data_IF_861334691793
#
_entry.id   IF_861334691793
#
_cell.length_a   1.000
_cell.length_b   1.000
_cell.length_c   1.000
_cell.angle_alpha   90.00
_cell.angle_beta   90.00
_cell.angle_gamma   90.00
#
_symmetry.space_group_name_H-M   'P 1'
#
loop_
_entity.id
_entity.type
_entity.pdbx_description
1 polymer ?
#
# COMPACT_ATOMS: atom_id res chain seq x y z
N UNK A 1 -12.76 5.92 -14.07
CA UNK A 1 -11.66 4.75 -13.11
C UNK A 1 -12.69 3.83 -12.08
N UNK A 2 -14.07 4.59 -11.53
CA UNK A 2 -14.51 3.56 -10.59
C UNK A 2 -15.15 2.50 -10.90
N UNK A 3 -15.65 2.29 -12.10
CA UNK A 3 -15.80 1.07 -13.06
C UNK A 3 -15.55 0.26 -13.44
N UNK A 4 -13.78 0.44 -13.47
CA UNK A 4 -12.98 -0.22 -13.53
C UNK A 4 -12.50 -0.84 -11.98
N UNK A 5 -12.40 -0.21 -11.08
CA UNK A 5 -12.07 -0.31 -10.18
C UNK A 5 -13.49 -1.43 -9.27
N UNK A 6 -14.59 -1.36 -9.26
CA UNK A 6 -15.60 -1.88 -9.50
C UNK A 6 -15.29 -3.37 -10.49
N UNK A 7 -15.04 -3.35 -11.75
CA UNK A 7 -15.04 -4.49 -12.23
C UNK A 7 -14.09 -5.55 -11.91
N UNK A 8 -12.86 -4.79 -11.24
CA UNK A 8 -11.68 -5.94 -10.25
C UNK A 8 -12.44 -6.07 -9.06
N UNK A 9 -13.34 -5.83 -8.68
CA UNK A 9 -13.70 -5.68 -6.87
C UNK A 9 -13.83 -7.11 -6.58
N UNK A 10 -13.12 -7.41 -5.08
CA UNK A 10 -13.47 -8.89 -4.75
C UNK A 10 -14.52 -9.27 -4.88
N UNK A 11 -14.95 -11.11 -4.67
CA UNK A 11 -15.76 -11.33 -4.26
C UNK A 11 -16.88 -11.14 -2.78
N UNK A 12 -17.65 -10.70 -2.50
CA UNK A 12 -18.23 -10.38 -1.32
C UNK A 12 -18.02 -11.53 -0.28
N UNK A 13 -17.91 -11.75 1.16
CA UNK A 13 -18.03 -12.55 1.69
C UNK A 13 -18.91 -13.74 2.00
N UNK A 14 -20.04 -13.08 1.88
CA UNK A 14 -21.64 -13.80 2.70
C UNK A 14 -22.03 -14.55 1.00
N UNK A 15 -21.19 -14.60 -0.09
CA UNK A 15 -21.91 -15.90 -0.70
C UNK A 15 -21.57 -17.30 -0.70
N UNK A 16 -21.89 -17.90 -1.60
CA UNK A 16 -21.75 -19.13 -1.32
C UNK A 16 -20.26 -19.63 -1.71
N UNK A 17 -19.55 -20.43 -1.19
CA UNK A 17 -18.44 -21.18 -1.58
C UNK A 17 -18.06 -21.39 -2.80
N UNK A 18 -19.30 -22.40 -3.73
CA UNK A 18 -19.01 -22.36 -4.89
C UNK A 18 -18.78 -21.41 -5.61
N UNK A 19 -20.13 -19.91 -5.60
CA UNK A 19 -19.83 -19.06 -6.40
C UNK A 19 -18.88 -17.99 -6.29
N UNK A 20 -18.05 -17.76 -5.39
CA UNK A 20 -17.32 -17.23 -4.49
C UNK A 20 -15.88 -17.67 -5.33
N UNK A 21 -15.69 -18.70 -5.85
CA UNK A 21 -14.46 -19.54 -5.76
C UNK A 21 -14.43 -19.30 -7.63
N UNK A 22 -15.94 -19.37 -8.43
CA UNK A 22 -15.94 -19.07 -9.73
C UNK A 22 -15.69 -17.66 -9.83
N UNK A 23 -16.28 -17.07 -9.82
CA UNK A 23 -16.12 -15.31 -9.22
C UNK A 23 -14.30 -15.00 -8.86
N UNK A 24 -13.96 -15.54 -8.23
CA UNK A 24 -12.26 -15.68 -7.96
C UNK A 24 -11.46 -15.57 -9.14
N UNK A 25 -11.82 -17.21 -9.80
CA UNK A 25 -11.31 -17.53 -10.80
C UNK A 25 -11.51 -16.66 -12.06
N UNK A 26 -12.84 -15.91 -12.37
CA UNK A 26 -13.40 -15.24 -13.37
C UNK A 26 -12.20 -13.55 -13.41
N UNK A 27 -12.14 -13.29 -11.68
CA UNK A 27 -11.32 -12.15 -11.89
C UNK A 27 -9.84 -12.67 -12.10
N UNK A 28 -8.82 -13.61 -11.24
CA UNK A 28 -8.09 -13.84 -12.14
C UNK A 28 -7.65 -13.68 -13.74
N UNK A 29 -8.74 -14.28 -14.05
CA UNK A 29 -8.21 -14.42 -15.53
C UNK A 29 -8.61 -13.24 -16.55
N UNK A 30 -9.44 -12.30 -15.49
CA UNK A 30 -9.70 -10.54 -16.02
C UNK A 30 -8.39 -9.76 -15.82
N UNK A 31 -7.53 -10.16 -14.61
CA UNK A 31 -6.58 -9.73 -14.84
C UNK A 31 -5.12 -10.05 -15.19
N UNK A 32 -5.13 -11.36 -15.42
CA UNK A 32 -4.10 -11.93 -16.38
C UNK A 32 -4.19 -11.50 -17.26
N UNK A 33 -5.56 -10.99 -18.68
CA UNK A 33 -5.96 -10.60 -19.65
C UNK A 33 -5.39 -9.24 -19.84
N UNK A 34 -6.10 -8.48 -18.85
CA UNK A 34 -5.36 -7.14 -18.86
C UNK A 34 -3.62 -6.70 -18.64
N UNK A 35 -3.35 -8.04 -17.89
CA UNK A 35 -1.76 -7.80 -17.96
C UNK A 35 -1.24 -8.35 -19.00
N UNK A 36 -1.54 -8.83 -19.48
CA UNK A 36 -0.92 -9.67 -21.09
C UNK A 36 -1.10 -8.25 -21.98
N UNK A 37 -2.07 -7.69 -22.35
CA UNK A 37 -2.66 -6.59 -23.14
C UNK A 37 -1.42 -5.51 -22.19
N UNK A 38 -0.77 -5.29 -21.41
CA UNK A 38 -0.13 -4.26 -21.27
C UNK A 38 -0.79 -3.05 -20.18
N UNK A 39 -1.79 -3.37 -20.16
CA UNK A 39 -2.73 -2.23 -19.33
C UNK A 39 -2.06 -1.77 -18.14
N UNK A 40 -1.94 -2.81 -16.95
CA UNK A 40 -1.27 -2.38 -15.70
C UNK A 40 0.31 -1.63 -16.18
N UNK A 41 0.69 -1.73 -17.08
CA UNK A 41 2.13 -0.91 -17.30
C UNK A 41 1.73 0.42 -17.73
N UNK A 42 0.77 0.46 -18.55
CA UNK A 42 0.26 1.74 -18.27
C UNK A 42 -0.27 2.92 -17.94
N UNK A 43 -0.80 2.11 -16.90
CA UNK A 43 -1.24 2.70 -15.30
C UNK A 43 -0.08 3.65 -14.49
N UNK A 44 1.18 2.34 -14.52
CA UNK A 44 1.75 2.65 -13.95
C UNK A 44 2.65 3.92 -14.56
N UNK A 45 2.56 3.97 -15.93
CA UNK A 45 3.94 4.83 -16.62
C UNK A 45 2.82 6.36 -15.86
N UNK A 46 1.47 5.93 -16.31
CA UNK A 46 0.71 7.42 -16.32
C UNK A 46 0.91 7.91 -14.86
N UNK A 47 0.96 7.14 -13.55
CA UNK A 47 1.41 7.42 -12.31
C UNK A 47 2.86 8.16 -12.36
N UNK A 48 3.90 7.79 -13.36
CA UNK A 48 4.83 8.30 -13.11
C UNK A 48 5.03 9.83 -13.61
N UNK A 49 4.08 9.96 -14.92
CA UNK A 49 3.57 11.32 -15.38
C UNK A 49 3.12 11.67 -14.34
N UNK A 50 2.15 11.61 -13.50
CA UNK A 50 1.41 12.72 -12.54
C UNK A 50 2.79 13.23 -11.57
N UNK A 51 3.31 11.99 -11.23
CA UNK A 51 4.62 12.18 -10.22
C UNK A 51 5.86 12.95 -11.04
N UNK A 52 5.77 13.60 -12.31
CA UNK A 52 6.79 13.93 -12.62
C UNK A 52 6.27 15.75 -12.83
N UNK A 53 4.80 15.85 -12.88
CA UNK A 53 4.03 17.15 -13.25
C UNK A 53 4.41 17.72 -11.32
N UNK A 54 4.03 16.83 -10.29
CA UNK A 54 3.92 17.20 -9.58
C UNK A 54 5.11 17.25 -9.29
N UNK A 55 6.30 17.37 -9.40
CA UNK A 55 8.06 17.77 -8.98
C UNK A 55 8.02 18.77 -9.83
N UNK A 56 7.42 19.90 -10.62
CA UNK A 56 7.33 20.62 -11.15
C UNK A 56 7.71 22.22 -10.13
N UNK A 57 8.04 23.07 -10.42
CA UNK A 57 8.24 24.21 -10.07
C UNK A 57 6.75 25.25 -10.24
N UNK A 58 6.09 25.63 -8.96
CA UNK A 58 5.08 26.14 -9.25
C UNK A 58 3.78 25.33 -9.73
N UNK A 59 3.88 24.42 -9.48
CA UNK A 59 2.98 22.79 -9.82
C UNK A 59 1.33 23.28 -9.66
N UNK A 60 0.87 24.23 -8.13
CA UNK A 60 0.02 24.34 -7.65
C UNK A 60 -0.49 25.77 -8.98
N UNK A 61 0.47 26.76 -8.97
CA UNK A 61 0.02 27.39 -9.87
C UNK A 61 -0.09 27.44 -11.30
N UNK A 62 0.12 25.97 -11.60
CA UNK A 62 0.32 25.81 -13.29
C UNK A 62 -1.32 25.02 -13.22
N UNK A 63 -1.82 24.61 -12.01
CA UNK A 63 -3.07 23.09 -12.18
C UNK A 63 -4.38 24.57 -11.63
N UNK A 64 -3.82 25.43 -10.92
CA UNK A 64 -4.94 26.15 -10.10
C UNK A 64 -5.41 25.36 -9.51
N UNK A 65 -5.99 26.30 -8.28
CA UNK A 65 -6.60 25.38 -7.04
C UNK A 65 -8.07 24.76 -7.94
N UNK A 66 -8.83 25.47 -8.34
CA UNK A 66 -10.03 23.92 -9.06
C UNK A 66 -9.73 23.03 -9.14
N UNK A 67 -8.66 22.72 -10.15
CA UNK A 67 -7.85 21.39 -10.58
C UNK A 67 -7.17 20.37 -9.58
N UNK A 68 -6.81 21.33 -8.11
CA UNK A 68 -5.67 20.21 -7.37
C UNK A 68 -6.64 19.18 -7.04
N UNK A 69 -8.20 19.36 -6.67
CA UNK A 69 -8.49 18.41 -5.93
C UNK A 69 -8.81 17.09 -6.66
N UNK A 70 -8.92 17.29 -8.48
CA UNK A 70 -9.50 16.61 -8.95
C UNK A 70 -8.45 16.10 -9.43
N UNK A 71 -6.92 16.66 -9.59
CA UNK A 71 -5.96 15.59 -9.71
C UNK A 71 -5.59 14.73 -8.58
N UNK A 72 -5.76 15.18 -7.41
CA UNK A 72 -5.39 14.27 -6.41
C UNK A 72 -6.40 13.16 -6.49
N UNK A 73 -7.59 13.26 -6.57
CA UNK A 73 -8.84 12.64 -6.74
C UNK A 73 -8.31 11.17 -8.06
N UNK A 74 -8.00 11.74 -9.09
CA UNK A 74 -7.16 10.83 -10.25
C UNK A 74 -6.31 10.29 -9.42
N UNK A 75 -5.61 10.69 -9.10
CA UNK A 75 -3.98 10.26 -8.45
C UNK A 75 -4.60 8.85 -7.75
N UNK A 76 -5.26 9.05 -6.56
CA UNK A 76 -5.94 8.21 -5.91
C UNK A 76 -6.62 6.93 -6.44
N UNK A 77 -7.44 7.03 -7.55
CA UNK A 77 -7.79 5.90 -8.37
C UNK A 77 -6.75 5.31 -9.06
N UNK A 78 -5.70 5.62 -9.31
CA UNK A 78 -4.52 5.51 -10.59
C UNK A 78 -4.04 3.88 -9.47
N UNK A 79 -3.79 5.03 -8.18
CA UNK A 79 -3.27 3.32 -7.12
C UNK A 79 -4.41 2.49 -6.97
N UNK A 80 -5.70 2.95 -6.60
CA UNK A 80 -6.72 2.13 -6.00
C UNK A 80 -6.95 0.86 -7.43
N UNK A 81 -6.80 1.79 -8.47
CA UNK A 81 -6.94 0.60 -9.13
C UNK A 81 -5.73 -0.93 -10.13
N UNK A 82 -4.90 -0.18 -9.45
CA UNK A 82 -3.70 -1.36 -9.63
C UNK A 82 -3.80 -2.11 -8.59
N UNK A 83 -3.89 -1.65 -7.26
CA UNK A 83 -4.36 -2.74 -6.53
C UNK A 83 -5.43 -3.56 -6.38
N UNK A 84 -6.84 -3.09 -6.92
CA UNK A 84 -7.65 -4.04 -8.01
C UNK A 84 -6.99 -4.59 -8.70
N UNK A 85 -6.53 -4.09 -9.28
CA UNK A 85 -5.95 -5.43 -10.76
C UNK A 85 -5.03 -6.62 -10.25
N UNK A 86 -4.47 -6.56 -8.95
CA UNK A 86 -2.97 -7.07 -8.60
C UNK A 86 -3.77 -8.16 -7.40
N UNK A 87 -4.50 -7.78 -6.60
CA UNK A 87 -5.45 -8.35 -5.26
C UNK A 87 -5.61 -9.62 -5.72
N UNK A 88 -5.05 -10.67 -4.63
CA UNK A 88 -5.84 -11.88 -5.09
C UNK A 88 -4.92 -12.89 -5.95
N UNK A 89 -3.93 -12.53 -7.35
CA UNK A 89 -2.99 -12.92 -7.99
C UNK A 89 -1.45 -12.69 -7.94
N UNK A 90 -1.23 -13.67 -7.50
CA UNK A 90 0.48 -14.08 -7.06
C UNK A 90 1.10 -13.62 -8.37
N UNK A 91 0.73 -14.10 -9.39
CA UNK A 91 1.90 -13.38 -11.09
C UNK A 91 1.55 -12.17 -10.74
N UNK A 92 0.43 -11.62 -10.59
CA UNK A 92 0.47 -10.13 -10.94
C UNK A 92 1.52 -9.01 -9.81
N UNK A 93 1.03 -10.00 -8.95
CA UNK A 93 2.33 -9.18 -7.86
C UNK A 93 3.76 -9.61 -7.53
N UNK A 94 4.26 -10.76 -8.18
CA UNK A 94 5.18 -11.46 -8.43
C UNK A 94 6.30 -10.16 -9.78
N UNK A 95 5.26 -9.79 -10.45
CA UNK A 95 5.92 -8.85 -11.39
C UNK A 95 6.98 -7.31 -10.41
N UNK A 96 5.72 -7.18 -9.46
CA UNK A 96 6.28 -5.81 -8.60
C UNK A 96 7.55 -6.44 -7.95
N UNK A 97 7.81 -7.66 -7.49
CA UNK A 97 9.06 -7.88 -6.88
C UNK A 97 10.99 -7.91 -7.47
N UNK A 98 10.89 -6.86 -8.38
CA UNK A 98 11.75 -6.45 -8.72
C UNK A 98 12.39 -5.24 -7.93
N UNK A 99 13.76 -5.19 -7.41
CA UNK A 99 14.29 -4.21 -6.59
C UNK A 99 14.06 -3.07 -7.21
N UNK A 100 13.81 -2.43 -8.72
CA UNK A 100 13.43 -1.05 -9.03
C UNK A 100 11.80 -0.97 -8.81
N UNK A 101 10.86 -2.09 -8.91
CA UNK A 101 9.67 -2.02 -8.65
C UNK A 101 9.45 -1.50 -7.51
N UNK A 102 10.31 -2.44 -6.59
CA UNK A 102 10.32 -2.24 -5.00
C UNK A 102 10.25 -0.79 -4.36
N UNK A 103 11.75 -0.34 -4.86
CA UNK A 103 12.15 0.76 -4.91
C UNK A 103 11.15 2.42 -4.84
N UNK A 104 10.61 2.11 -6.29
CA UNK A 104 9.79 3.14 -6.62
C UNK A 104 8.09 3.00 -5.65
N UNK A 105 7.37 2.12 -5.43
CA UNK A 105 6.60 1.67 -4.23
C UNK A 105 6.89 2.53 -3.13
N UNK A 106 7.89 2.22 -2.84
CA UNK A 106 8.51 2.65 -1.15
C UNK A 106 8.81 3.80 -1.84
N UNK A 107 9.81 4.59 -2.61
CA UNK A 107 9.54 5.94 -2.55
C UNK A 107 8.49 6.74 -2.76
N UNK A 108 6.87 6.00 -3.44
CA UNK A 108 5.91 6.76 -3.38
C UNK A 108 5.38 7.09 -2.14
N UNK A 109 6.06 6.34 -0.80
CA UNK A 109 5.54 6.54 0.49
C UNK A 109 6.05 8.16 1.00
N UNK A 110 7.09 8.54 0.40
CA UNK A 110 7.14 10.07 0.81
C UNK A 110 6.46 11.12 0.44
N UNK A 111 5.74 11.08 -0.24
CA UNK A 111 4.49 11.78 -0.57
C UNK A 111 3.30 11.49 0.34
N UNK A 112 2.97 12.28 1.63
CA UNK A 112 1.45 11.90 2.05
C UNK A 112 0.22 11.87 1.89
N UNK A 113 0.03 12.40 0.22
CA UNK A 113 -1.13 12.71 -0.32
C UNK A 113 -1.58 11.42 -1.03
N UNK A 114 -0.34 10.85 -1.94
CA UNK A 114 -0.74 9.79 -2.34
C UNK A 114 -0.82 8.34 -1.81
N UNK A 115 -0.61 8.92 -0.32
CA UNK A 115 -0.01 7.12 0.92
C UNK A 115 -1.67 6.35 0.74
N UNK A 116 -2.50 6.71 0.25
CA UNK A 116 -3.85 6.42 0.76
C UNK A 116 -4.01 4.93 -0.14
N UNK A 117 -3.76 5.04 -1.64
CA UNK A 117 -3.64 4.01 -2.53
C UNK A 117 -2.48 3.62 -2.82
N UNK A 118 -1.18 3.96 -2.25
CA UNK A 118 0.04 2.94 -2.39
C UNK A 118 -0.32 2.07 -1.58
N UNK A 119 -0.65 2.20 -0.01
CA UNK A 119 -0.50 1.57 1.18
C UNK A 119 -1.39 0.07 0.20
N UNK A 120 -2.48 0.10 -0.41
CA UNK A 120 -3.03 -1.01 -0.85
C UNK A 120 -2.54 -1.78 -2.05
N UNK A 121 -1.60 -0.99 -2.76
CA UNK A 121 -1.09 -2.09 -3.81
C UNK A 121 -0.01 -2.31 -3.13
N UNK A 122 0.91 -1.95 -1.75
CA UNK A 122 1.83 -2.57 -1.05
C UNK A 122 1.57 -3.83 -0.34
N UNK A 123 0.51 -3.73 0.58
CA UNK A 123 -0.19 -4.85 0.80
C UNK A 123 -0.70 -6.01 0.23
N UNK A 124 -0.86 -5.65 -1.04
CA UNK A 124 -1.58 -6.62 -2.22
C UNK A 124 -0.17 -7.80 -2.45
N UNK A 125 1.41 -6.84 -2.95
CA UNK A 125 2.42 -7.57 -3.25
C UNK A 125 2.97 -7.90 -2.24
N UNK A 126 2.93 -7.60 -1.27
CA UNK A 126 3.49 -7.96 0.46
C UNK A 126 3.17 -9.10 1.07
N UNK A 127 1.53 -9.09 0.64
CA UNK A 127 0.79 -10.49 1.07
C UNK A 127 1.10 -11.47 -0.10
N UNK A 128 0.78 -11.13 -1.37
CA UNK A 128 0.56 -12.43 -2.48
C UNK A 128 1.83 -12.81 -2.98
N UNK A 129 2.99 -11.78 -2.67
CA UNK A 129 4.11 -12.25 -3.30
C UNK A 129 5.51 -12.61 -2.13
N UNK A 130 6.22 -13.38 -2.13
CA UNK A 130 7.26 -14.07 -1.03
C UNK A 130 8.28 -13.36 -1.79
N UNK A 131 8.16 -13.56 -2.57
CA UNK A 131 8.95 -13.45 -3.56
C UNK A 131 9.83 -11.92 -3.01
N UNK A 132 8.70 -10.50 -3.27
CA UNK A 132 8.55 -8.84 -3.13
C UNK A 132 9.36 -9.10 -1.59
N UNK A 133 8.88 -9.86 -0.56
CA UNK A 133 9.12 -9.88 0.95
C UNK A 133 10.87 -10.43 0.92
N UNK A 134 11.60 -11.37 0.03
CA UNK A 134 12.80 -11.65 -0.05
C UNK A 134 13.47 -10.44 -0.42
N UNK A 135 13.03 -9.35 -1.14
CA UNK A 135 13.92 -8.17 -1.98
C UNK A 135 13.72 -7.02 -0.74
N UNK A 136 13.21 -7.11 0.26
CA UNK A 136 12.73 -5.69 1.36
C UNK A 136 14.36 -5.38 1.43
N UNK A 137 14.75 -4.33 1.90
CA UNK A 137 15.14 -4.11 2.41
C UNK A 137 15.12 -3.08 3.92
N UNK A 138 16.30 -2.70 4.42
CA UNK A 138 16.12 -2.11 6.00
C UNK A 138 15.28 -0.30 5.49
N UNK A 139 15.66 0.33 4.51
CA UNK A 139 15.48 1.68 4.33
C UNK A 139 13.84 1.49 3.84
N UNK A 140 13.29 0.29 2.71
CA UNK A 140 12.19 0.44 2.63
C UNK A 140 11.40 0.05 4.39
N UNK A 141 11.15 -0.22 5.07
CA UNK A 141 10.81 -0.78 6.63
C UNK A 141 10.70 0.92 6.83
N UNK A 142 11.96 1.83 7.46
CA UNK A 142 12.24 3.13 7.59
C UNK A 142 11.28 4.11 6.62
N UNK A 143 10.61 3.73 5.95
CA UNK A 143 9.90 4.24 5.06
C UNK A 143 8.56 4.21 5.55
N UNK A 144 8.46 3.31 5.43
CA UNK A 144 6.41 3.13 6.07
C UNK A 144 6.81 3.30 7.25
N UNK A 145 7.67 3.32 8.34
CA UNK A 145 7.58 3.86 10.05
C UNK A 145 7.77 5.48 9.64
N UNK A 146 8.79 5.75 8.74
CA UNK A 146 8.54 7.46 8.58
C UNK A 146 6.62 7.86 8.13
N UNK A 147 5.99 6.92 7.47
CA UNK A 147 4.76 7.37 6.93
C UNK A 147 4.05 7.63 8.41
N UNK A 148 4.19 6.34 9.00
CA UNK A 148 3.61 6.61 10.27
C UNK A 148 3.63 7.91 11.07
N UNK A 149 4.62 8.30 11.25
CA UNK A 149 4.64 10.02 11.55
C UNK A 149 4.21 11.12 10.84
N UNK A 150 3.63 10.90 9.50
CA UNK A 150 3.21 11.67 8.76
C UNK A 150 2.01 11.74 8.46
N UNK A 151 0.78 10.40 8.57
CA UNK A 151 -0.25 10.51 7.91
C UNK A 151 -1.29 10.22 9.34
N UNK A 152 -0.60 10.15 10.66
CA UNK A 152 -0.65 9.62 11.98
C UNK A 152 -1.01 8.08 11.80
N UNK A 153 -1.97 7.91 12.90
CA UNK A 153 -2.35 6.45 13.16
C UNK A 153 -3.02 5.64 12.56
N UNK A 154 -3.29 5.01 10.68
CA UNK A 154 -3.17 5.03 9.68
C UNK A 154 -3.34 3.42 10.31
N UNK A 155 -4.54 2.82 10.26
CA UNK A 155 -4.45 1.12 10.56
C UNK A 155 -4.20 0.28 8.97
N UNK A 156 -4.15 1.16 8.09
CA UNK A 156 -2.91 0.33 6.70
C UNK A 156 -2.09 0.47 6.54
N UNK A 157 -1.25 1.59 7.57
CA UNK A 157 0.62 2.11 7.86
C UNK A 157 0.84 0.37 8.08
N UNK A 158 0.26 0.26 10.18
CA UNK A 158 0.09 -0.74 10.46
C UNK A 158 -0.07 -1.58 9.74
N UNK A 159 -1.33 -2.43 8.67
CA UNK A 159 -1.13 -3.84 8.05
C UNK A 159 -0.20 -3.76 7.04
N UNK A 160 0.44 -2.94 6.97
CA UNK A 160 2.01 -3.27 5.81
C UNK A 160 2.79 -3.32 6.62
N UNK A 161 3.15 -2.87 8.07
CA UNK A 161 3.83 -3.07 8.78
C UNK A 161 3.92 -4.78 9.18
N UNK A 162 2.98 -4.98 9.32
CA UNK A 162 2.35 -6.54 9.79
C UNK A 162 2.82 -7.48 8.77
N UNK A 163 2.49 -7.34 7.56
CA UNK A 163 2.99 -7.91 6.35
C UNK A 163 4.28 -7.77 5.93
N UNK A 164 5.00 -7.11 6.33
CA UNK A 164 6.68 -7.23 6.43
C UNK A 164 7.25 -8.50 7.25
N UNK A 165 6.82 -8.50 8.51
CA UNK A 165 6.73 -9.71 9.60
C UNK A 165 6.64 -11.15 8.77
N UNK A 166 5.72 -11.37 8.32
CA UNK A 166 5.60 -12.69 7.76
C UNK A 166 4.90 -12.83 6.35
N UNK A 167 5.80 -13.73 5.50
CA UNK A 167 5.00 -14.24 4.32
C UNK A 167 4.64 -15.54 4.17
N UNK A 168 3.34 -15.80 3.80
CA UNK A 168 3.01 -17.51 3.38
C UNK A 168 3.24 -18.38 5.05
N UNK A 169 2.92 -17.80 6.15
CA UNK A 169 3.11 -18.52 7.33
C UNK A 169 4.98 -18.69 8.13
N UNK A 170 5.52 -17.46 7.53
CA UNK A 170 6.85 -17.90 7.76
C UNK A 170 6.93 -16.48 8.82
N UNK A 171 8.00 -16.60 9.29
CA UNK A 171 8.17 -14.92 9.67
C UNK A 171 9.72 -14.99 8.80
N UNK A 172 9.56 -13.09 8.51
CA UNK A 172 11.15 -12.34 8.30
C UNK A 172 11.69 -11.91 9.21
N UNK A 173 12.87 -12.80 9.61
CA UNK A 173 13.61 -12.30 11.19
C UNK A 173 14.26 -11.19 10.49
N UNK A 174 14.54 -10.72 9.23
CA UNK A 174 15.50 -9.16 9.49
C UNK A 174 14.41 -7.88 9.38
N UNK A 175 13.08 -8.21 8.41
CA UNK A 175 12.30 -7.33 8.58
C UNK A 175 11.83 -6.86 10.48
N UNK A 176 11.40 -8.05 11.30
CA UNK A 176 10.79 -8.24 12.40
C UNK A 176 12.29 -7.06 13.47
N UNK A 177 13.31 -7.79 13.22
CA UNK A 177 14.50 -6.99 14.05
C UNK A 177 14.68 -5.41 13.31
N UNK A 178 14.48 -5.07 12.07
CA UNK A 178 14.55 -3.65 11.94
C UNK A 178 13.51 -2.61 12.37
N UNK A 179 12.32 -3.39 12.47
CA UNK A 179 11.10 -3.05 12.91
C UNK A 179 10.99 -2.27 14.54
N UNK A 180 11.48 -3.31 15.19
CA UNK A 180 12.10 -3.30 16.35
C UNK A 180 12.71 -2.21 17.13
N UNK A 181 13.90 -2.31 16.18
CA UNK A 181 15.12 -1.42 16.22
C UNK A 181 14.41 0.36 16.10
N UNK A 182 13.71 0.42 14.80
CA UNK A 182 13.27 1.91 14.54
C UNK A 182 12.04 2.05 14.95
N UNK A 183 11.04 1.30 15.26
CA UNK A 183 9.73 2.23 15.87
C UNK A 183 9.38 1.91 17.44
N UNK A 184 10.16 1.50 17.99
CA UNK A 184 9.85 1.52 19.69
C UNK A 184 10.75 2.66 20.15
N UNK A 185 12.19 2.69 20.01
CA UNK A 185 13.22 4.02 20.23
C UNK A 185 12.29 5.18 20.19
N UNK A 186 11.67 5.97 21.15
CA UNK A 186 11.28 7.35 21.53
C UNK A 186 9.84 7.10 21.52
N UNK A 187 9.12 5.85 21.20
CA UNK A 187 7.93 5.61 22.20
C UNK A 187 6.80 6.91 21.68
N UNK A 188 6.88 7.56 21.30
CA UNK A 188 5.88 8.97 20.94
C UNK A 188 4.96 8.39 19.67
N UNK A 189 5.27 7.52 18.69
CA UNK A 189 4.42 6.79 17.83
C UNK A 189 3.21 6.27 17.85
N UNK A 190 3.96 5.10 18.79
CA UNK A 190 2.75 4.27 19.65
C UNK A 190 2.14 4.43 20.97
N UNK A 191 0.66 4.34 21.07
CA UNK A 191 -0.21 4.56 22.01
C UNK A 191 1.14 3.69 23.65
N UNK A 192 0.95 4.69 24.83
CA UNK A 192 1.37 4.29 26.08
C UNK A 192 0.34 3.83 27.06
N UNK A 193 0.86 3.00 27.57
CA UNK A 193 -0.26 2.68 28.96
C UNK A 193 0.81 2.20 30.16
N UNK A 194 0.24 3.16 31.22
CA UNK A 194 1.08 2.51 32.50
C UNK A 194 -0.25 2.13 33.34
N UNK A 195 0.07 0.96 34.29
CA UNK A 195 -0.92 1.46 35.72
C UNK A 195 0.01 2.47 36.40
N UNK A 196 -1.92 3.00 37.48
CA UNK A 196 -1.13 4.00 38.55
C UNK A 196 -2.27 3.91 39.73
N UNK A 197 -1.95 3.64 40.65
CA UNK A 197 -2.35 4.22 42.02
C UNK A 197 -3.65 4.87 42.23
N UNK A 198 -4.41 4.46 42.85
CA UNK A 198 -5.59 5.54 43.07
C UNK A 198 -5.58 6.28 44.29
N UNK A 199 -4.89 7.72 44.30
CA UNK A 199 -4.74 8.28 45.72
C UNK A 199 -5.55 8.87 46.12
N UNK A 200 -5.88 8.75 47.29
CA UNK A 200 -6.86 9.78 47.82
C UNK A 200 -5.83 11.48 49.09
N UNK A 201 -6.34 12.39 48.89
CA UNK A 201 -5.75 12.95 49.63
C UNK A 201 -7.14 13.24 51.10
N UNK A 202 -6.49 13.09 51.99
CA UNK A 202 -6.86 13.38 53.53
C UNK A 202 -6.43 14.77 53.70
N UNK A 203 -7.82 15.22 54.12
CA UNK A 203 -7.78 17.01 54.55
C UNK A 203 -7.99 16.74 56.10
#
# INVERSE_FOLDING_TARGET
MEDLIEYFAQPSEDQNFEDRQNRFRALRSRQDLFQEEGVLNMILDTIDKFSLMESLPDFAGLIGEDNQNTWEEISTYLYLLVAAMIKGNHSNCAQFAAVARLDWLFGRLSNPQSAEGILDVLYCVLTESPEALNMINEEHIKSVISLLEKVGRDPKVLDVLSSLCEGNGMAVRSSQNTITDHLLPGKDLLLQTAMKDQVSRYV
#
